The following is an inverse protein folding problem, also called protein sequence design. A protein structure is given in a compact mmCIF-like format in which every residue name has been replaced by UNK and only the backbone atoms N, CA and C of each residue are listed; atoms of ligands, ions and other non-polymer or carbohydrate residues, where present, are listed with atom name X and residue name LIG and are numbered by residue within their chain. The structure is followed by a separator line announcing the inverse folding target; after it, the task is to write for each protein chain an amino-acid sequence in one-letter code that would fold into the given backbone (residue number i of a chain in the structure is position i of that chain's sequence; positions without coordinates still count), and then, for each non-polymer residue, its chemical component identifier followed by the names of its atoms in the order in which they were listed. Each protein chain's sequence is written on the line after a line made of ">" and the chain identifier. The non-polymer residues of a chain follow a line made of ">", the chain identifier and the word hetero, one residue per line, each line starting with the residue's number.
data_IF_030593723330
#
_entry.id   IF_030593723330
#
_cell.length_a   1.000
_cell.length_b   1.000
_cell.length_c   1.000
_cell.angle_alpha   90.00
_cell.angle_beta   90.00
_cell.angle_gamma   90.00
#
_symmetry.space_group_name_H-M   'P 1'
#
loop_
_entity.id
_entity.type
_entity.pdbx_description
1 polymer ?
#
# COMPACT_ATOMS: atom_id res chain seq x y z
N UNK A 1 -20.98 -10.39 14.30
CA UNK A 1 -19.85 -11.40 13.69
C UNK A 1 -18.81 -10.73 13.37
N UNK A 2 -17.69 -11.26 13.71
CA UNK A 2 -16.12 -11.04 14.10
C UNK A 2 -15.74 -10.57 12.05
N UNK A 3 -15.47 -9.58 11.43
CA UNK A 3 -14.48 -8.96 10.24
C UNK A 3 -12.69 -9.71 10.56
N UNK A 4 -13.13 -10.54 9.89
CA UNK A 4 -11.23 -10.59 10.17
C UNK A 4 -10.39 -9.28 9.04
N UNK A 5 -9.81 -8.85 9.60
CA UNK A 5 -8.84 -8.35 8.34
C UNK A 5 -7.34 -8.72 8.79
N UNK A 6 -6.79 -8.21 7.21
CA UNK A 6 -5.45 -8.67 7.22
C UNK A 6 -4.70 -7.84 6.00
N UNK A 7 -3.70 -7.07 6.64
CA UNK A 7 -2.77 -6.16 5.50
C UNK A 7 -1.52 -6.66 5.41
N UNK A 8 -1.01 -6.28 4.50
CA UNK A 8 0.65 -6.34 4.16
C UNK A 8 0.89 -5.05 3.04
N UNK A 9 1.90 -3.86 3.93
CA UNK A 9 1.27 -2.68 2.67
C UNK A 9 3.28 -2.69 2.64
N UNK A 10 3.74 -2.11 1.45
CA UNK A 10 5.06 -1.81 1.09
C UNK A 10 4.92 -0.27 0.30
N UNK A 11 5.73 0.34 0.33
CA UNK A 11 5.84 1.99 0.41
C UNK A 11 7.06 1.86 -0.54
N UNK A 12 7.28 2.52 -1.79
CA UNK A 12 8.02 2.87 -2.43
C UNK A 12 8.45 4.51 -2.85
N UNK A 13 9.74 5.11 -2.48
CA UNK A 13 9.93 5.98 -3.00
C UNK A 13 10.93 6.44 -4.32
N UNK A 14 10.42 6.91 -5.14
CA UNK A 14 11.63 7.40 -6.57
C UNK A 14 11.73 8.73 -6.33
N UNK A 15 13.01 8.72 -6.74
CA UNK A 15 13.63 10.16 -7.34
C UNK A 15 13.60 10.30 -7.90
N UNK A 16 12.71 10.84 -9.04
CA UNK A 16 12.95 11.34 -10.91
C UNK A 16 14.31 12.34 -11.03
N UNK A 17 14.84 12.77 -10.13
CA UNK A 17 16.10 13.38 -10.67
C UNK A 17 17.48 12.60 -10.91
N UNK A 18 16.96 11.79 -10.03
CA UNK A 18 18.74 10.50 -9.95
C UNK A 18 18.16 9.00 -10.35
N UNK A 19 16.64 8.87 -10.52
CA UNK A 19 16.21 7.44 -10.97
C UNK A 19 16.26 6.25 -9.79
N UNK A 20 16.43 6.46 -8.96
CA UNK A 20 16.82 5.91 -7.55
C UNK A 20 15.36 5.35 -6.86
N UNK A 21 15.53 4.03 -6.67
CA UNK A 21 13.65 4.03 -6.56
C UNK A 21 14.43 3.23 -4.78
N UNK A 22 13.48 3.71 -3.06
CA UNK A 22 13.94 3.20 -2.35
C UNK A 22 12.92 2.34 -1.58
N UNK A 23 12.53 1.18 -1.32
CA UNK A 23 11.54 0.53 -0.39
C UNK A 23 11.93 1.29 0.63
N UNK A 24 10.40 1.24 1.59
CA UNK A 24 10.25 2.31 2.89
C UNK A 24 10.48 1.24 4.00
N UNK A 25 11.07 1.33 4.87
CA UNK A 25 11.03 0.61 6.40
C UNK A 25 9.64 1.24 6.50
N UNK A 26 8.69 0.37 6.92
CA UNK A 26 7.79 1.03 7.76
C UNK A 26 7.58 0.95 9.23
N UNK A 27 8.90 0.26 9.69
CA UNK A 27 9.01 0.57 11.20
C UNK A 27 9.62 2.04 11.24
N UNK A 28 10.14 2.45 10.76
CA UNK A 28 10.95 4.24 11.19
C UNK A 28 9.99 5.08 11.15
N UNK A 29 8.91 4.58 10.20
CA UNK A 29 7.50 5.52 10.37
C UNK A 29 6.33 5.52 11.39
N UNK A 30 5.91 4.63 11.44
CA UNK A 30 4.79 3.66 11.91
C UNK A 30 5.07 2.95 13.56
N UNK A 31 3.91 3.42 14.49
CA UNK A 31 4.11 2.52 15.30
C UNK A 31 3.75 0.82 14.72
N UNK A 32 3.73 0.16 16.06
CA UNK A 32 3.22 -1.22 15.57
C UNK A 32 1.71 -1.60 15.32
N UNK A 33 0.97 -0.66 16.25
CA UNK A 33 -0.15 -0.05 16.09
C UNK A 33 -0.85 0.62 14.87
N UNK A 34 -0.02 1.63 14.36
CA UNK A 34 -0.66 2.26 12.93
C UNK A 34 -0.13 1.21 11.86
N UNK A 35 0.69 0.60 11.41
CA UNK A 35 0.91 -0.23 10.35
C UNK A 35 -0.14 -1.04 9.38
N UNK A 36 -1.17 -1.54 10.79
CA UNK A 36 -2.29 -2.12 10.16
C UNK A 36 -3.48 -1.37 9.97
N UNK A 37 -3.18 0.02 9.90
CA UNK A 37 -4.35 0.87 9.12
C UNK A 37 -4.16 1.28 8.02
N UNK A 38 -2.78 0.97 7.39
CA UNK A 38 -2.62 0.91 6.12
C UNK A 38 -3.79 0.47 5.34
N UNK A 39 -4.26 -0.93 5.58
CA UNK A 39 -4.65 -1.36 4.20
C UNK A 39 -6.39 -0.94 4.85
N UNK A 40 -6.75 -0.81 6.35
CA UNK A 40 -8.25 -0.45 6.72
C UNK A 40 -8.56 0.81 6.22
N UNK A 41 -7.90 1.62 6.56
CA UNK A 41 -8.20 3.47 6.18
C UNK A 41 -7.32 3.83 4.52
N UNK A 42 -8.30 3.90 3.73
CA UNK A 42 -7.48 4.09 2.11
C UNK A 42 -6.97 5.87 2.46
N UNK A 43 -7.58 6.23 3.00
CA UNK A 43 -6.90 7.69 3.57
C UNK A 43 -5.34 8.02 3.93
N UNK A 44 -5.11 6.93 5.10
CA UNK A 44 -4.05 6.77 5.34
C UNK A 44 -2.97 6.81 4.44
N UNK A 45 -2.88 5.73 3.77
CA UNK A 45 -2.01 5.82 2.25
C UNK A 45 -1.45 6.56 1.73
N UNK A 46 -2.53 7.59 1.81
CA UNK A 46 -2.19 8.81 1.00
C UNK A 46 -1.44 9.84 1.68
N UNK A 47 -2.25 9.93 2.77
CA UNK A 47 -1.72 11.22 3.35
C UNK A 47 0.06 10.71 4.38
N UNK A 48 0.44 9.18 4.17
CA UNK A 48 1.65 8.75 4.92
C UNK A 48 2.50 9.05 2.85
N UNK A 49 2.23 8.91 1.91
CA UNK A 49 2.71 8.85 0.44
C UNK A 49 3.07 10.48 0.18
N UNK A 50 1.99 11.51 1.12
CA UNK A 50 2.46 12.87 0.88
C UNK A 50 3.58 13.06 1.93
N UNK A 51 3.55 12.50 3.15
CA UNK A 51 4.22 12.59 3.98
C UNK A 51 6.37 12.16 4.18
N UNK A 52 5.99 11.17 3.33
CA UNK A 52 7.17 10.57 2.68
C UNK A 52 7.88 11.67 1.11
N UNK A 53 6.78 12.02 1.02
CA UNK A 53 7.43 12.93 -0.38
C UNK A 53 8.14 13.95 0.28
N UNK A 54 7.40 14.61 1.71
CA UNK A 54 8.17 15.93 2.27
C UNK A 54 9.49 15.30 2.72
N UNK A 55 9.73 14.11 3.32
CA UNK A 55 10.63 14.10 4.94
C UNK A 55 12.20 13.45 3.99
N UNK A 56 11.74 12.69 2.84
CA UNK A 56 12.91 11.92 2.51
C UNK A 56 13.50 12.59 1.79
N UNK A 57 14.93 12.13 1.32
CA UNK A 57 16.19 13.39 0.81
C UNK A 57 15.44 12.83 -1.11
N UNK A 58 15.74 14.24 -1.47
CA UNK A 58 15.82 14.18 -2.90
C UNK A 58 16.66 15.00 -3.24
N UNK A 59 16.92 14.89 -4.49
CA UNK A 59 18.06 15.32 -5.00
C UNK A 59 17.23 16.27 -6.54
N UNK A 60 18.05 17.43 -6.93
CA UNK A 60 17.10 18.56 -7.74
C UNK A 60 15.47 19.24 -7.15
N UNK A 61 15.21 19.45 -8.71
CA UNK A 61 13.50 20.12 -7.93
C UNK A 61 12.45 19.46 -8.47
N UNK A 62 12.57 18.09 -9.14
CA UNK A 62 11.02 17.68 -9.42
C UNK A 62 11.04 17.08 -7.89
N UNK A 63 9.58 17.15 -7.69
CA UNK A 63 9.10 16.17 -6.64
C UNK A 63 9.45 14.61 -6.07
N UNK A 64 9.33 13.73 -5.15
CA UNK A 64 9.85 12.62 -5.27
C UNK A 64 8.03 11.87 -5.69
N UNK A 65 8.05 10.53 -6.13
CA UNK A 65 7.26 9.81 -6.65
C UNK A 65 7.06 8.75 -5.46
N UNK A 66 5.51 8.68 -5.19
CA UNK A 66 5.33 7.39 -3.91
C UNK A 66 4.69 6.63 -4.41
N UNK A 67 4.79 5.31 -4.66
CA UNK A 67 4.06 4.12 -4.87
C UNK A 67 3.84 3.56 -3.96
N UNK A 68 2.71 2.14 -3.58
CA UNK A 68 2.03 2.02 -2.71
C UNK A 68 1.92 0.02 -2.82
N UNK A 69 2.27 -0.68 -2.77
CA UNK A 69 1.89 -2.12 -2.80
C UNK A 69 0.81 -2.67 -1.67
N UNK A 70 0.01 -2.21 -1.67
CA UNK A 70 -0.70 -2.74 -0.28
C UNK A 70 -1.85 -4.05 -0.74
N UNK A 71 -1.73 -5.19 0.23
CA UNK A 71 -2.48 -6.42 -0.36
C UNK A 71 -3.47 -6.28 1.25
N UNK A 72 -4.88 -7.05 0.82
CA UNK A 72 -5.68 -6.73 1.76
C UNK A 72 -6.36 -7.68 1.82
N UNK A 73 -6.89 -8.84 2.89
CA UNK A 73 -7.86 -10.21 3.30
C UNK A 73 -9.11 -9.86 3.79
N UNK A 74 -10.40 -9.83 3.88
CA UNK A 74 -11.03 -9.23 4.04
C UNK A 74 -12.09 -10.32 4.47
N UNK A 75 -12.27 -10.85 5.48
CA UNK A 75 -13.02 -12.07 5.44
C UNK A 75 -12.67 -13.63 5.20
N UNK A 76 -11.32 -13.37 4.94
CA UNK A 76 -10.41 -14.87 4.61
C UNK A 76 -10.55 -14.97 3.38
N UNK A 77 -11.01 -14.42 2.32
CA UNK A 77 -11.22 -14.23 0.73
C UNK A 77 -9.47 -14.12 0.65
N UNK A 78 -8.86 -14.27 -0.72
CA UNK A 78 -7.93 -14.50 -1.37
C UNK A 78 -7.15 -13.05 -1.22
N UNK A 79 -5.76 -12.26 -0.60
CA UNK A 79 -5.36 -11.53 -0.68
C UNK A 79 -5.45 -10.81 -2.05
N UNK A 80 -5.54 -9.40 -2.38
CA UNK A 80 -5.68 -8.64 -3.30
C UNK A 80 -5.23 -7.64 -3.51
N UNK A 81 -4.75 -6.78 -4.10
CA UNK A 81 -4.25 -5.84 -4.58
C UNK A 81 -5.25 -4.62 -3.68
N UNK A 82 -5.11 -3.67 -2.93
CA UNK A 82 -5.98 -2.53 -2.43
C UNK A 82 -6.15 -1.59 -2.89
N UNK A 83 -4.88 -1.20 -3.62
CA UNK A 83 -4.36 0.60 -4.14
C UNK A 83 -3.73 -0.49 -5.50
N UNK A 84 -3.90 0.66 -6.55
CA UNK A 84 -3.35 0.70 -7.96
C UNK A 84 -1.47 0.77 -7.75
N UNK A 85 -1.33 0.00 -8.08
CA UNK A 85 0.27 -0.28 -7.43
C UNK A 85 1.57 0.49 -8.38
N UNK A 86 0.65 1.64 -9.79
CA UNK A 86 1.60 2.15 -10.39
C UNK A 86 1.33 3.86 -10.32
N UNK A 87 0.35 3.89 -9.70
CA UNK A 87 -0.23 5.69 -9.18
C UNK A 87 0.58 5.71 -7.91
N UNK A 88 1.09 7.43 -8.78
CA UNK A 88 2.35 7.97 -7.93
C UNK A 88 1.19 9.09 -7.19
N UNK A 89 0.89 8.67 -5.46
CA UNK A 89 -0.01 8.73 -4.52
C UNK A 89 0.47 9.97 -3.90
N UNK A 90 1.72 10.44 -4.06
CA UNK A 90 2.17 12.02 -3.58
C UNK A 90 1.75 12.82 -4.62
N UNK A 91 1.59 12.39 -6.13
CA UNK A 91 0.57 13.31 -6.72
C UNK A 91 -1.09 13.69 -6.63
N UNK A 92 -1.57 12.15 -5.98
CA UNK A 92 -3.20 12.79 -5.65
C UNK A 92 -3.31 13.15 -4.80
N UNK A 93 -4.80 13.64 -4.82
CA UNK A 93 -5.14 14.54 -4.11
C UNK A 93 -6.66 14.24 -3.55
N UNK A 94 -6.65 14.53 -2.07
CA UNK A 94 -7.98 13.56 -1.30
C UNK A 94 -9.00 14.36 -2.22
N UNK A 95 -10.11 13.64 -1.95
CA UNK A 95 -10.81 13.32 -2.37
C UNK A 95 -12.53 12.83 -1.95
N UNK A 96 -13.77 13.77 -1.56
CA UNK A 96 -14.38 12.92 -1.07
C UNK A 96 -15.32 11.97 -1.48
N UNK A 97 -15.15 11.67 -2.88
CA UNK A 97 -15.58 10.12 -3.53
C UNK A 97 -14.23 8.92 -3.53
N UNK A 98 -14.87 8.35 -4.15
CA UNK A 98 -13.91 7.22 -4.28
C UNK A 98 -13.16 7.45 -5.25
N UNK A 99 -11.90 7.38 -4.87
CA UNK A 99 -10.36 7.33 -5.59
C UNK A 99 -10.38 6.65 -6.66
N UNK A 100 -10.12 7.07 -7.84
CA UNK A 100 -9.61 6.15 -8.66
C UNK A 100 -8.59 4.98 -8.91
N UNK A 101 -7.16 5.23 -8.00
CA UNK A 101 -6.92 4.29 -7.13
C UNK A 101 -6.56 3.78 -6.46
N UNK A 102 -8.46 3.60 -5.77
CA UNK A 102 -8.73 2.43 -5.02
C UNK A 102 -9.40 1.16 -5.78
N UNK A 103 -8.55 -0.01 -5.81
CA UNK A 103 -9.20 -1.51 -6.55
C UNK A 103 -10.32 -1.80 -6.21
N UNK A 104 -10.94 -2.45 -6.36
CA UNK A 104 -12.48 -3.29 -6.01
C UNK A 104 -11.81 -4.49 -5.80
N UNK A 105 -12.98 -5.25 -4.72
CA UNK A 105 -12.24 -6.81 -4.61
C UNK A 105 -13.83 -6.87 -4.77
N UNK A 106 -13.54 -7.71 -5.85
CA UNK A 106 -14.51 -8.70 -6.50
C UNK A 106 -14.11 -10.23 -5.77
N UNK A 107 -13.26 -10.81 -5.14
CA UNK A 107 -13.09 -12.22 -4.96
C UNK A 107 -14.08 -13.07 -3.82
N UNK A 108 -14.33 -13.99 -4.65
CA UNK A 108 -15.58 -14.72 -3.89
C UNK A 108 -15.10 -14.95 -1.97
N UNK A 109 -16.26 -15.20 -1.41
CA UNK A 109 -16.00 -15.48 -0.44
C UNK A 109 -15.22 -16.96 -0.44
N UNK A 110 -14.18 -17.51 0.61
CA UNK A 110 -13.44 -19.07 0.92
C UNK A 110 -14.30 -19.86 0.94
N UNK A 111 -14.30 -20.74 0.75
CA UNK A 111 -14.91 -22.09 1.40
C UNK A 111 -15.13 -22.60 2.66
N UNK A 112 -15.43 -22.65 3.36
CA UNK A 112 -15.53 -22.57 5.03
C UNK A 112 -14.07 -22.98 5.66
N UNK A 113 -13.87 -24.45 5.24
CA UNK A 113 -12.35 -24.43 5.33
C UNK A 113 -11.21 -23.72 4.97
N UNK A 114 -11.32 -23.20 3.71
CA UNK A 114 -9.81 -22.38 3.16
C UNK A 114 -9.83 -20.94 3.88
N UNK A 115 -8.42 -21.29 4.43
CA UNK A 115 -7.89 -20.05 4.36
C UNK A 115 -6.43 -19.39 4.09
N UNK A 116 -6.48 -18.32 3.37
CA UNK A 116 -5.64 -17.64 2.54
C UNK A 116 -4.49 -17.06 3.33
N UNK A 117 -3.49 -17.22 3.12
CA UNK A 117 -2.01 -16.30 4.06
C UNK A 117 -1.56 -15.40 3.37
N UNK A 118 -1.82 -13.95 4.15
CA UNK A 118 -0.77 -13.05 3.30
C UNK A 118 0.32 -13.42 2.78
N UNK A 119 1.78 -13.94 3.45
CA UNK A 119 2.69 -14.30 2.85
C UNK A 119 2.80 -14.96 1.61
N UNK A 120 2.23 -15.52 0.96
CA UNK A 120 1.87 -16.12 -0.21
C UNK A 120 1.98 -15.43 -1.23
N UNK A 121 1.54 -14.09 -1.14
CA UNK A 121 0.81 -13.11 -2.39
C UNK A 121 2.00 -11.57 -1.98
N UNK A 122 2.19 -11.42 -0.43
CA UNK A 122 3.21 -10.34 -0.35
C UNK A 122 4.70 -10.34 0.16
N UNK A 123 5.27 -11.43 -0.88
CA UNK A 123 6.59 -11.46 -0.89
C UNK A 123 7.17 -10.05 -1.07
N UNK A 124 8.43 -9.48 -0.85
CA UNK A 124 8.38 -7.90 -0.88
C UNK A 124 9.52 -7.69 -2.86
N UNK A 125 10.00 -8.94 -2.94
CA UNK A 125 10.57 -9.13 -4.05
C UNK A 125 9.35 -9.52 -5.45
N UNK A 126 8.86 -9.27 -6.30
CA UNK A 126 8.33 -9.48 -7.21
C UNK A 126 8.96 -11.22 -7.67
N UNK A 127 7.99 -11.93 -8.02
CA UNK A 127 9.07 -13.22 -8.71
C UNK A 127 9.20 -13.10 -10.18
N UNK A 128 10.54 -12.90 -10.42
CA UNK A 128 11.09 -12.71 -11.21
C UNK A 128 12.22 -11.27 -11.48
N UNK A 129 13.28 -11.21 -10.56
CA UNK A 129 14.45 -10.43 -11.07
C UNK A 129 15.94 -11.44 -11.27
#
# INVERSE_FOLDING_TARGET
>A
FLVTYRSVANFYVTDPNSGNSTRVDLSDFLTTRQAPTMGYLPDLPLQFAHYLAKVMPRWGSKPLQVQARIFVSINGRKPVLYLNPIVDLAAERRTLGRPSWLLRNDEPLPPREKRYLMDEVASPYPAGQ
#
